data_IF_075861001249
#
_entry.id   IF_075861001249
#
_cell.length_a   1.000
_cell.length_b   1.000
_cell.length_c   1.000
_cell.angle_alpha   90.00
_cell.angle_beta   90.00
_cell.angle_gamma   90.00
#
_symmetry.space_group_name_H-M   'P 1'
#
loop_
_entity.id
_entity.type
_entity.pdbx_description
1 polymer ?
#
# COMPACT_ATOMS: atom_id res chain seq x y z
N UNK A 1 28.46 8.73 -37.16
CA UNK A 1 28.02 8.40 -35.69
C UNK A 1 26.38 9.37 -35.74
N UNK A 2 26.06 10.13 -36.96
CA UNK A 2 24.80 11.05 -37.05
C UNK A 2 23.49 9.82 -37.11
N UNK A 3 23.74 9.47 -38.08
CA UNK A 3 23.03 8.12 -38.47
C UNK A 3 22.36 7.04 -37.68
N UNK A 4 23.70 6.71 -37.01
CA UNK A 4 23.73 5.48 -35.48
C UNK A 4 22.76 6.07 -34.71
N UNK A 5 22.84 7.02 -34.48
CA UNK A 5 22.36 7.75 -33.31
C UNK A 5 20.53 8.20 -33.89
N UNK A 6 20.11 8.24 -34.84
CA UNK A 6 19.41 8.13 -35.67
C UNK A 6 18.57 7.01 -35.63
N UNK A 7 18.89 6.19 -36.13
CA UNK A 7 18.19 4.74 -35.83
C UNK A 7 18.11 4.01 -34.84
N UNK A 8 19.07 4.09 -33.78
CA UNK A 8 19.05 3.90 -32.26
C UNK A 8 17.21 4.92 -31.68
N UNK A 9 17.20 6.07 -31.92
CA UNK A 9 16.16 6.93 -31.53
C UNK A 9 14.99 6.62 -32.15
N UNK A 10 14.96 5.67 -33.93
CA UNK A 10 13.77 5.12 -34.45
C UNK A 10 13.21 4.00 -33.69
N UNK A 11 13.91 3.44 -32.60
CA UNK A 11 13.65 1.75 -32.36
C UNK A 11 12.84 2.61 -30.87
N UNK A 12 11.33 2.24 -30.66
CA UNK A 12 10.58 2.31 -29.83
C UNK A 12 10.99 2.05 -28.57
N UNK A 13 11.65 0.51 -28.16
CA UNK A 13 11.82 0.40 -27.13
C UNK A 13 13.26 1.25 -26.32
N UNK A 14 14.00 1.52 -27.45
CA UNK A 14 15.19 2.78 -26.88
C UNK A 14 14.25 3.54 -26.10
N UNK A 15 13.55 4.42 -27.08
CA UNK A 15 12.43 5.32 -26.65
C UNK A 15 12.02 5.45 -25.21
N UNK A 16 11.21 3.80 -25.38
CA UNK A 16 10.63 4.10 -23.96
C UNK A 16 11.95 4.24 -23.03
N UNK A 17 13.34 3.34 -23.19
CA UNK A 17 13.93 3.50 -21.99
C UNK A 17 14.41 4.65 -21.57
N UNK A 18 14.77 4.99 -22.52
CA UNK A 18 14.66 6.89 -22.43
C UNK A 18 14.28 7.57 -21.60
N UNK A 19 12.72 7.48 -21.96
CA UNK A 19 11.65 8.36 -21.45
C UNK A 19 11.74 7.70 -20.03
N UNK A 20 11.55 6.13 -19.72
CA UNK A 20 11.59 5.80 -18.31
C UNK A 20 12.67 6.60 -17.36
N UNK A 21 14.01 6.12 -18.05
CA UNK A 21 14.97 7.05 -17.15
C UNK A 21 14.75 8.25 -16.86
N UNK A 22 14.11 9.28 -17.98
CA UNK A 22 14.03 10.87 -17.81
C UNK A 22 12.73 10.74 -16.20
N UNK A 23 11.84 10.19 -16.76
CA UNK A 23 10.71 10.43 -15.40
C UNK A 23 11.16 9.62 -13.81
N UNK A 24 12.39 8.88 -14.15
CA UNK A 24 13.12 8.25 -13.05
C UNK A 24 13.98 9.61 -12.35
N UNK A 25 14.34 10.55 -13.70
CA UNK A 25 15.38 11.32 -12.72
C UNK A 25 14.54 12.84 -12.38
N UNK A 26 13.91 13.13 -13.42
CA UNK A 26 12.29 13.63 -12.64
C UNK A 26 11.62 13.53 -11.52
N UNK A 27 11.24 12.30 -11.11
CA UNK A 27 10.81 11.74 -9.20
C UNK A 27 12.05 12.14 -8.90
N UNK A 28 13.10 11.31 -8.57
CA UNK A 28 14.25 11.54 -8.08
C UNK A 28 14.49 12.86 -7.58
N UNK A 29 14.68 14.32 -8.68
CA UNK A 29 15.11 15.15 -8.28
C UNK A 29 13.66 16.17 -7.91
N UNK A 30 12.79 15.84 -7.36
CA UNK A 30 11.04 15.82 -6.97
C UNK A 30 11.40 15.96 -5.17
N UNK A 31 12.33 14.98 -4.60
CA UNK A 31 12.18 14.96 -2.72
C UNK A 31 10.83 15.03 -2.57
N UNK A 32 10.93 15.76 -1.42
CA UNK A 32 9.70 15.42 -0.53
C UNK A 32 8.03 15.17 -1.53
N UNK A 33 8.41 16.48 -2.51
CA UNK A 33 6.97 16.00 -3.50
C UNK A 33 6.42 14.87 -3.79
N UNK A 34 7.75 13.99 -3.68
CA UNK A 34 7.35 12.63 -4.86
C UNK A 34 6.67 12.02 -3.93
N UNK A 35 6.38 11.96 -2.47
CA UNK A 35 5.56 11.63 -1.36
C UNK A 35 3.99 11.55 -1.71
N UNK A 36 3.79 13.16 -1.86
CA UNK A 36 2.78 13.75 -2.45
C UNK A 36 2.11 13.61 -3.75
N UNK A 37 2.84 12.87 -4.65
CA UNK A 37 2.58 12.54 -5.75
C UNK A 37 2.04 11.51 -5.97
N UNK A 38 3.14 10.16 -4.99
CA UNK A 38 2.25 8.93 -4.87
C UNK A 38 1.21 8.88 -4.24
N UNK A 39 0.78 9.37 -3.11
CA UNK A 39 -0.58 9.38 -1.95
C UNK A 39 -1.10 9.92 -3.00
N UNK A 40 -1.34 10.96 -3.96
CA UNK A 40 -2.05 11.71 -4.86
C UNK A 40 -2.53 10.69 -6.08
N UNK A 41 -1.51 9.92 -6.38
CA UNK A 41 -2.22 8.62 -7.26
C UNK A 41 -2.94 7.42 -7.18
N UNK A 42 -2.28 7.11 -5.51
CA UNK A 42 -3.11 5.98 -4.60
C UNK A 42 -4.47 6.28 -4.51
N UNK A 43 -4.60 7.65 -4.09
CA UNK A 43 -6.09 7.94 -3.59
C UNK A 43 -6.92 8.40 -4.96
N UNK A 44 -6.52 9.09 -5.70
CA UNK A 44 -7.43 8.85 -7.53
C UNK A 44 -7.45 7.58 -8.05
N UNK A 45 -6.74 6.72 -7.94
CA UNK A 45 -6.99 5.28 -8.24
C UNK A 45 -7.59 4.80 -7.30
N UNK A 46 -7.70 4.32 -5.86
CA UNK A 46 -8.76 3.80 -5.19
C UNK A 46 -9.73 4.88 -5.59
N UNK A 47 -10.28 5.77 -5.23
CA UNK A 47 -11.57 6.85 -5.42
C UNK A 47 -12.19 6.05 -6.88
N UNK A 48 -11.40 6.31 -7.77
CA UNK A 48 -11.81 6.18 -9.16
C UNK A 48 -12.20 4.79 -9.09
N UNK A 49 -11.53 3.46 -8.96
CA UNK A 49 -12.18 2.45 -8.91
C UNK A 49 -13.22 1.97 -7.98
N UNK A 50 -13.25 2.63 -6.76
CA UNK A 50 -14.68 2.72 -5.70
C UNK A 50 -15.87 3.42 -6.82
N UNK A 51 -15.79 3.90 -7.65
CA UNK A 51 -16.46 5.17 -8.44
C UNK A 51 -17.44 4.16 -8.93
N UNK A 52 -15.94 3.36 -9.93
CA UNK A 52 -16.68 2.76 -11.00
C UNK A 52 -17.25 1.57 -10.18
N UNK A 53 -16.97 0.94 -9.09
CA UNK A 53 -18.09 -0.01 -9.00
C UNK A 53 -19.35 0.23 -7.95
N UNK A 54 -19.29 1.96 -7.63
CA UNK A 54 -20.40 2.16 -7.06
C UNK A 54 -21.46 2.65 -8.51
N UNK A 55 -21.35 3.13 -9.36
CA UNK A 55 -21.90 3.61 -10.81
C UNK A 55 -22.61 2.13 -11.23
N UNK A 56 -21.45 1.45 -11.47
CA UNK A 56 -21.91 -0.19 -12.26
C UNK A 56 -22.75 -0.45 -11.36
N UNK A 57 -23.21 -0.75 -10.35
CA UNK A 57 -24.51 -1.16 -9.03
C UNK A 57 -25.56 -0.09 -9.31
N UNK A 58 -24.88 0.83 -8.90
CA UNK A 58 -26.32 1.41 -9.36
C UNK A 58 -26.89 1.69 -10.56
N UNK A 59 -26.46 2.32 -11.90
CA UNK A 59 -26.74 2.00 -12.95
C UNK A 59 -27.77 1.33 -13.50
N UNK A 60 -28.06 0.36 -12.88
CA UNK A 60 -28.42 -1.52 -13.10
C UNK A 60 -30.21 -0.51 -12.74
N UNK A 61 -30.21 0.39 -12.26
CA UNK A 61 -31.34 0.59 -11.01
C UNK A 61 -31.71 2.23 -11.46
N UNK A 62 -31.04 3.01 -11.48
CA UNK A 62 -30.96 3.95 -12.14
C UNK A 62 -29.58 4.89 -13.31
N UNK A 63 -30.12 5.66 -14.04
CA UNK A 63 -29.25 6.33 -14.65
C UNK A 63 -28.68 7.41 -13.87
N UNK A 64 -27.22 7.39 -13.39
CA UNK A 64 -26.90 8.48 -12.08
C UNK A 64 -25.60 8.83 -12.89
N UNK A 65 -25.38 10.18 -13.06
CA UNK A 65 -24.31 10.97 -13.32
C UNK A 65 -23.32 10.96 -12.71
N UNK A 66 -22.25 9.95 -13.57
CA UNK A 66 -20.63 9.62 -12.53
C UNK A 66 -20.19 11.20 -12.16
N UNK A 67 -20.14 12.23 -12.34
CA UNK A 67 -19.99 12.98 -11.31
C UNK A 67 -20.69 13.39 -9.65
N UNK A 68 -21.64 13.08 -10.00
CA UNK A 68 -22.97 13.05 -9.04
C UNK A 68 -21.98 11.87 -7.79
N UNK A 69 -22.07 10.73 -8.74
CA UNK A 69 -21.72 9.70 -7.82
C UNK A 69 -19.74 10.01 -6.86
N UNK A 70 -18.89 10.77 -7.65
CA UNK A 70 -17.91 11.22 -7.49
C UNK A 70 -17.97 12.11 -6.32
N UNK A 71 -19.12 13.17 -5.91
CA UNK A 71 -18.74 13.88 -5.19
C UNK A 71 -19.33 13.53 -3.96
N UNK A 72 -20.24 12.72 -4.10
CA UNK A 72 -21.11 12.06 -2.27
C UNK A 72 -19.95 10.84 -2.38
N UNK A 73 -19.41 10.57 -2.84
CA UNK A 73 -18.20 9.52 -2.14
C UNK A 73 -17.27 10.14 -1.78
N UNK A 74 -16.56 11.13 -2.07
CA UNK A 74 -15.77 12.12 -1.97
C UNK A 74 -16.60 12.78 0.04
N UNK A 75 -17.54 13.29 -0.46
CA UNK A 75 -17.97 13.81 0.82
C UNK A 75 -18.32 12.61 2.01
N UNK A 76 -18.66 11.75 2.11
CA UNK A 76 -18.87 10.44 2.55
C UNK A 76 -17.44 9.99 3.15
N UNK A 77 -16.35 10.27 1.89
CA UNK A 77 -15.31 9.67 3.01
C UNK A 77 -14.55 10.97 3.32
N UNK A 78 -14.67 12.64 3.61
CA UNK A 78 -14.11 13.56 3.94
C UNK A 78 -15.34 13.83 5.47
N UNK A 79 -16.53 13.04 5.36
CA UNK A 79 -17.04 13.10 6.68
C UNK A 79 -16.82 12.06 7.73
N UNK A 80 -16.02 10.55 7.35
CA UNK A 80 -15.71 9.94 7.72
C UNK A 80 -14.77 9.91 8.90
N UNK A 81 -13.46 10.52 7.86
CA UNK A 81 -12.61 11.54 8.16
C UNK A 81 -12.60 12.46 9.02
N UNK A 82 -13.48 13.21 8.64
CA UNK A 82 -13.87 14.69 10.29
C UNK A 82 -14.57 14.04 11.29
N UNK A 83 -15.86 13.10 11.24
CA UNK A 83 -16.30 12.73 12.16
C UNK A 83 -15.31 11.44 12.98
N UNK A 84 -14.71 10.91 12.40
CA UNK A 84 -13.69 9.54 12.66
C UNK A 84 -12.62 10.67 13.47
N UNK A 85 -12.14 11.43 13.19
CA UNK A 85 -10.37 12.12 13.99
C UNK A 85 -11.42 12.83 15.20
N UNK A 86 -12.38 13.50 15.16
CA UNK A 86 -13.28 14.30 15.68
C UNK A 86 -13.65 13.66 17.32
N UNK A 87 -14.01 12.28 16.77
CA UNK A 87 -14.77 11.36 17.55
C UNK A 87 -13.95 10.75 18.35
N UNK A 88 -13.18 10.37 17.79
CA UNK A 88 -12.25 8.70 17.99
C UNK A 88 -10.95 9.42 18.12
N UNK A 89 -10.46 10.32 18.13
CA UNK A 89 -8.94 10.70 18.06
C UNK A 89 -8.51 10.96 19.68
N UNK A 90 -9.40 11.85 20.53
CA UNK A 90 -9.02 11.34 22.10
C UNK A 90 -8.86 9.78 22.50
N UNK A 91 -9.44 9.03 21.94
CA UNK A 91 -9.24 7.60 22.39
C UNK A 91 -8.66 6.88 21.66
N UNK A 92 -8.22 7.18 20.67
CA UNK A 92 -6.89 6.56 19.80
C UNK A 92 -5.61 7.20 20.39
N UNK A 93 -5.48 8.48 20.93
CA UNK A 93 -4.53 8.66 21.46
C UNK A 93 -4.62 8.18 22.93
N UNK A 94 -5.89 7.97 23.77
CA UNK A 94 -5.17 7.89 24.86
C UNK A 94 -4.79 5.65 24.50
N UNK A 95 -5.07 5.43 23.69
CA UNK A 95 -4.93 3.93 23.65
C UNK A 95 -3.26 3.84 23.16
N UNK A 96 -3.23 4.49 22.38
CA UNK A 96 -1.79 4.70 21.98
C UNK A 96 -0.83 5.23 23.12
N UNK A 97 -1.13 5.73 24.00
CA UNK A 97 -0.68 6.32 25.35
C UNK A 97 -0.51 4.57 26.11
N UNK A 98 -1.92 4.33 26.20
CA UNK A 98 -1.63 3.41 27.39
C UNK A 98 -1.10 2.00 26.39
N UNK A 99 -1.04 1.62 25.37
CA UNK A 99 -0.10 0.78 24.65
C UNK A 99 1.20 0.75 25.15
N UNK A 100 1.92 2.41 24.51
CA UNK A 100 3.33 2.41 24.60
C UNK A 100 3.47 2.18 26.18
N UNK A 101 2.73 2.70 27.06
CA UNK A 101 2.98 2.61 28.47
C UNK A 101 3.52 0.46 28.81
N UNK A 102 2.51 0.16 28.31
CA UNK A 102 2.32 -1.20 28.35
C UNK A 102 3.89 -1.98 28.19
N UNK A 103 3.82 -1.53 27.22
CA UNK A 103 5.46 -1.79 26.40
C UNK A 103 6.64 -1.25 27.24
N UNK A 104 6.67 -0.20 27.80
CA UNK A 104 7.48 0.05 28.32
C UNK A 104 7.41 -0.79 30.09
N UNK A 105 6.31 -0.78 30.34
CA UNK A 105 6.09 -1.57 31.90
C UNK A 105 6.82 -3.34 31.62
N UNK A 106 6.59 -3.16 30.31
CA UNK A 106 6.92 -4.82 29.98
C UNK A 106 8.61 -4.61 30.01
N UNK A 107 9.32 -3.74 29.19
CA UNK A 107 10.67 -3.40 29.35
C UNK A 107 11.29 -3.05 30.81
N UNK A 108 10.49 -2.71 31.45
CA UNK A 108 10.95 -2.53 32.66
C UNK A 108 11.42 -3.53 34.09
N UNK A 109 9.72 -4.64 33.83
CA UNK A 109 9.89 -5.65 34.21
C UNK A 109 10.92 -6.93 34.02
N UNK A 110 11.30 -6.62 32.86
CA UNK A 110 11.76 -7.72 31.87
C UNK A 110 13.37 -8.37 33.00
N UNK A 111 13.93 -7.76 33.59
CA UNK A 111 15.00 -7.71 34.36
C UNK A 111 15.04 -9.12 35.03
N UNK A 112 13.95 -9.96 35.20
CA UNK A 112 14.14 -11.20 36.18
C UNK A 112 14.21 -12.09 34.89
N UNK A 113 13.28 -12.65 33.66
CA UNK A 113 13.29 -13.22 32.92
C UNK A 113 14.58 -13.26 31.65
N UNK A 114 15.37 -14.25 31.11
CA UNK A 114 16.52 -14.31 30.73
C UNK A 114 15.86 -14.29 28.97
N UNK A 115 14.68 -14.85 28.61
CA UNK A 115 13.68 -14.15 27.20
C UNK A 115 13.46 -12.92 26.91
N UNK A 116 12.30 -12.07 28.39
CA UNK A 116 12.22 -11.09 28.11
C UNK A 116 12.85 -9.97 27.92
N UNK A 117 14.28 -10.05 29.23
CA UNK A 117 15.87 -9.30 29.33
C UNK A 117 16.12 -8.89 27.66
N UNK A 118 16.23 -9.96 27.19
CA UNK A 118 16.99 -9.78 25.53
C UNK A 118 16.14 -9.42 24.16
N UNK A 119 14.59 -9.43 24.63
CA UNK A 119 14.02 -8.56 23.86
C UNK A 119 14.00 -7.35 24.21
N UNK A 120 13.81 -7.32 25.47
CA UNK A 120 14.07 -5.73 26.10
C UNK A 120 15.12 -5.01 25.46
N UNK A 121 16.28 -5.60 25.58
CA UNK A 121 17.61 -5.13 25.23
C UNK A 121 17.78 -4.45 23.24
N UNK A 122 16.48 -5.32 23.21
CA UNK A 122 16.88 -5.17 21.26
C UNK A 122 15.90 -4.23 21.29
N UNK A 123 14.38 -3.82 21.93
CA UNK A 123 13.47 -2.77 21.98
C UNK A 123 14.34 -1.68 22.56
N UNK A 124 14.78 -1.50 23.56
CA UNK A 124 15.12 -0.43 24.31
C UNK A 124 16.58 0.55 23.16
N UNK A 125 17.04 -0.41 22.42
CA UNK A 125 17.97 0.18 21.45
C UNK A 125 16.59 1.15 20.55
N UNK A 126 15.28 0.79 20.07
CA UNK A 126 14.71 2.20 19.46
C UNK A 126 14.33 2.81 20.39
N UNK A 127 15.13 3.64 20.87
CA UNK A 127 14.63 5.01 21.71
C UNK A 127 12.94 5.19 21.82
N UNK A 128 12.38 4.33 22.43
CA UNK A 128 10.80 4.44 22.59
C UNK A 128 10.65 5.50 23.89
N UNK A 129 11.36 5.48 24.17
CA UNK A 129 11.61 6.79 25.47
C UNK A 129 11.07 8.37 24.74
N UNK A 130 11.85 8.25 24.25
CA UNK A 130 11.76 9.66 23.72
C UNK A 130 10.66 10.15 22.88
N UNK A 131 9.37 8.78 22.75
CA UNK A 131 8.21 9.33 21.86
C UNK A 131 6.77 9.36 23.18
N UNK A 132 7.18 8.97 23.83
CA UNK A 132 5.56 8.79 24.91
C UNK A 132 6.15 10.46 25.62
N UNK A 133 6.91 11.09 25.63
CA UNK A 133 6.81 12.86 26.43
C UNK A 133 6.07 13.75 25.53
N UNK A 134 6.10 13.36 24.41
CA UNK A 134 5.81 14.55 23.13
C UNK A 134 3.93 14.32 22.86
N UNK A 135 3.35 14.31 23.56
CA UNK A 135 2.10 13.66 23.18
C UNK A 135 1.48 14.81 22.00
N UNK A 136 1.76 16.28 23.11
CA UNK A 136 1.37 17.34 22.02
C UNK A 136 2.25 17.50 20.29
N UNK A 137 2.97 16.92 20.33
CA UNK A 137 4.03 17.11 19.32
C UNK A 137 2.85 16.02 18.28
N UNK A 138 2.86 14.74 19.12
CA UNK A 138 1.37 13.94 18.24
C UNK A 138 0.75 14.69 17.52
N UNK A 139 0.35 15.65 18.33
CA UNK A 139 -1.18 16.20 18.28
C UNK A 139 -0.82 17.59 16.64
N UNK A 140 0.29 18.41 16.89
CA UNK A 140 0.77 18.88 15.79
C UNK A 140 1.02 18.17 14.56
N UNK A 141 1.84 16.95 14.74
CA UNK A 141 2.36 16.13 13.83
C UNK A 141 1.26 15.76 12.88
N UNK A 142 -0.65 15.32 13.61
CA UNK A 142 -1.91 14.79 13.73
C UNK A 142 -2.01 16.03 12.52
N UNK A 143 -2.22 17.40 13.10
CA UNK A 143 -2.83 18.43 12.39
C UNK A 143 -2.17 18.65 11.29
N UNK A 144 -1.15 18.55 11.11
CA UNK A 144 -0.31 18.81 9.67
C UNK A 144 -0.08 17.50 8.73
N UNK A 145 -0.53 16.31 9.18
CA UNK A 145 -0.74 15.04 8.64
C UNK A 145 -1.97 15.01 7.97
N UNK A 146 -3.00 15.80 8.57
CA UNK A 146 -4.28 16.04 8.30
C UNK A 146 -4.53 17.21 6.80
N UNK A 147 -4.26 18.09 7.52
CA UNK A 147 -4.03 19.27 6.10
C UNK A 147 -3.70 18.89 5.29
N UNK A 148 -2.44 17.68 5.21
CA UNK A 148 -1.54 16.95 3.64
C UNK A 148 -2.22 16.12 3.28
N UNK A 149 -3.54 15.29 3.73
CA UNK A 149 -4.21 13.82 3.17
C UNK A 149 -5.68 15.57 2.93
N UNK A 150 -5.90 16.23 3.69
CA UNK A 150 -6.83 16.99 3.05
C UNK A 150 -6.90 17.50 1.38
N UNK A 151 -6.00 18.42 1.01
CA UNK A 151 -5.35 18.47 -0.16
C UNK A 151 -5.40 17.51 -0.87
N UNK A 152 -4.63 16.09 -0.93
CA UNK A 152 -4.34 15.40 -1.79
C UNK A 152 -5.85 15.18 -2.11
N UNK A 153 -6.86 14.93 -0.92
CA UNK A 153 -8.12 14.52 -1.57
C UNK A 153 -8.78 15.53 -2.50
N UNK A 154 -8.69 16.77 -2.07
CA UNK A 154 -8.77 18.16 -3.02
C UNK A 154 -8.73 17.95 -4.00
N UNK A 155 -7.62 17.49 -4.25
CA UNK A 155 -6.88 17.42 -5.75
C UNK A 155 -7.34 16.22 -6.30
N UNK A 156 -7.17 15.35 -5.59
CA UNK A 156 -7.75 14.22 -6.69
C UNK A 156 -9.43 13.65 -6.38
N UNK A 157 -10.26 14.85 -6.11
CA UNK A 157 -11.24 15.33 -6.31
C UNK A 157 -11.97 16.07 -7.98
N UNK A 158 -11.02 16.80 -7.66
CA UNK A 158 -10.68 17.69 -9.36
C UNK A 158 -10.36 17.07 -10.20
N UNK A 159 -9.16 16.06 -9.56
CA UNK A 159 -8.88 15.46 -10.82
C UNK A 159 -9.63 14.61 -11.39
N UNK A 160 -10.85 13.87 -10.43
CA UNK A 160 -11.39 12.50 -10.72
C UNK A 160 -12.93 13.31 -11.60
N UNK A 161 -13.31 14.80 -11.19
CA UNK A 161 -14.64 15.74 -11.65
C UNK A 161 -14.09 16.11 -13.34
N UNK A 162 -12.90 16.20 -13.42
CA UNK A 162 -12.07 16.88 -14.78
C UNK A 162 -11.52 16.16 -15.57
N UNK A 163 -11.58 14.52 -15.20
CA UNK A 163 -10.91 13.46 -16.07
C UNK A 163 -11.12 13.45 -17.70
N UNK A 164 -12.27 13.66 -17.98
CA UNK A 164 -12.74 13.78 -19.32
C UNK A 164 -12.66 15.04 -19.75
N UNK A 165 -12.29 16.27 -19.35
CA UNK A 165 -11.64 17.32 -19.55
C UNK A 165 -9.91 17.12 -19.83
N UNK A 166 -9.34 16.79 -19.12
CA UNK A 166 -8.10 16.76 -19.01
C UNK A 166 -7.59 15.57 -20.10
N UNK A 167 -8.61 14.26 -19.81
CA UNK A 167 -8.35 13.82 -21.13
C UNK A 167 -8.14 13.75 -22.67
N UNK A 168 -9.75 15.26 -22.70
CA UNK A 168 -9.35 15.57 -23.84
C UNK A 168 -8.42 16.70 -24.62
N UNK A 169 -7.80 17.45 -23.70
CA UNK A 169 -6.97 18.24 -23.64
C UNK A 169 -5.71 17.69 -23.69
N UNK A 170 -4.90 16.59 -23.15
CA UNK A 170 -4.04 15.93 -23.58
C UNK A 170 -3.93 15.10 -24.74
N UNK A 171 -4.89 14.77 -25.24
CA UNK A 171 -5.11 13.73 -26.44
C UNK A 171 -4.48 14.89 -27.42
N UNK A 172 -5.01 16.13 -27.69
CA UNK A 172 -4.35 16.94 -28.30
C UNK A 172 -3.05 17.35 -29.18
N UNK A 173 -1.83 16.64 -27.48
CA UNK A 173 -0.03 16.52 -27.74
C UNK A 173 -0.50 15.72 -28.95
N UNK A 174 -1.20 14.42 -28.75
CA UNK A 174 -0.87 13.16 -30.08
C UNK A 174 -1.00 13.66 -31.44
N UNK A 175 -1.70 15.02 -31.99
CA UNK A 175 -1.44 15.37 -32.99
C UNK A 175 -0.30 16.81 -33.34
N UNK A 176 0.45 16.94 -32.03
CA UNK A 176 1.25 17.82 -31.76
C UNK A 176 2.74 17.56 -32.23
N UNK A 177 3.43 18.55 -33.01
CA UNK A 177 4.96 17.96 -32.93
C UNK A 177 6.39 16.75 -32.22
N UNK A 178 5.30 16.88 -30.99
CA UNK A 178 5.88 16.11 -29.91
C UNK A 178 4.68 14.89 -29.53
N UNK A 179 3.75 14.53 -31.03
CA UNK A 179 2.99 13.11 -30.81
C UNK A 179 3.82 12.46 -30.48
N UNK A 180 5.16 12.06 -30.98
CA UNK A 180 6.16 10.83 -30.84
C UNK A 180 5.90 10.41 -29.08
N UNK A 181 6.31 11.52 -28.67
CA UNK A 181 6.66 11.47 -26.82
C UNK A 181 5.70 11.11 -25.98
N UNK A 182 4.28 11.99 -26.82
CA UNK A 182 2.87 11.75 -25.99
C UNK A 182 2.62 10.35 -26.24
N UNK A 183 2.72 9.66 -26.85
CA UNK A 183 2.52 7.98 -27.07
C UNK A 183 3.13 7.28 -26.29
N UNK A 184 4.55 7.60 -26.33
CA UNK A 184 5.71 6.72 -25.66
C UNK A 184 4.75 6.93 -23.85
N UNK A 185 4.66 8.25 -23.32
CA UNK A 185 4.15 8.25 -22.27
C UNK A 185 3.17 7.91 -22.20
N UNK A 186 2.03 7.91 -22.79
CA UNK A 186 0.62 7.08 -22.92
C UNK A 186 1.11 6.00 -22.56
N UNK A 187 1.83 5.60 -23.50
CA UNK A 187 1.68 3.58 -23.45
C UNK A 187 2.47 3.50 -21.86
N UNK A 188 3.42 3.82 -21.71
CA UNK A 188 3.75 3.77 -20.30
C UNK A 188 2.97 3.82 -18.85
N UNK A 189 2.24 5.31 -19.17
CA UNK A 189 1.32 5.73 -18.23
C UNK A 189 0.10 4.22 -18.23
N UNK A 190 -0.66 3.69 -19.36
CA UNK A 190 -1.49 2.36 -19.21
C UNK A 190 -0.67 1.43 -18.66
N UNK A 191 0.56 1.16 -19.25
CA UNK A 191 1.34 0.18 -18.61
C UNK A 191 1.50 0.32 -17.14
N UNK A 192 1.67 1.21 -16.51
CA UNK A 192 1.68 1.65 -14.82
C UNK A 192 0.87 1.50 -14.23
N UNK A 193 -0.88 2.03 -15.04
CA UNK A 193 -1.83 1.94 -14.21
C UNK A 193 -1.81 0.52 -13.99
N UNK A 194 -1.98 -0.02 -15.47
CA UNK A 194 -2.68 -1.46 -15.19
C UNK A 194 -1.58 -2.03 -14.21
N UNK A 195 -0.47 -2.43 -13.96
CA UNK A 195 0.21 -3.17 -13.30
C UNK A 195 0.46 -3.02 -11.67
N UNK A 196 0.89 -1.27 -11.66
CA UNK A 196 0.99 -0.63 -10.49
C UNK A 196 -0.78 -1.04 -9.79
N UNK A 197 -1.98 -0.36 -10.76
CA UNK A 197 -3.30 -0.17 -9.88
C UNK A 197 -3.90 -1.46 -9.02
N UNK A 198 -3.26 -2.77 -10.27
CA UNK A 198 -3.86 -4.17 -9.88
C UNK A 198 -2.92 -5.03 -8.31
N UNK A 199 -2.22 -4.43 -8.14
CA UNK A 199 -1.03 -4.83 -6.90
C UNK A 199 -1.83 -4.23 -5.64
N UNK A 200 -2.24 -2.62 -6.01
CA UNK A 200 -2.49 -2.02 -4.83
C UNK A 200 -4.18 -2.26 -4.71
N UNK A 201 -4.34 -2.66 -5.94
CA UNK A 201 -6.38 -2.90 -5.43
C UNK A 201 -6.48 -4.63 -4.51
N UNK A 202 -5.34 -5.32 -4.93
CA UNK A 202 -5.00 -6.82 -4.11
C UNK A 202 -4.72 -6.43 -3.00
N UNK A 203 -3.70 -5.38 -2.83
CA UNK A 203 -2.91 -5.51 -1.61
C UNK A 203 -4.20 -4.26 -0.12
N UNK A 204 -5.15 -3.66 -0.86
CA UNK A 204 -6.16 -3.10 -0.24
C UNK A 204 -6.80 -4.23 0.39
N UNK A 205 -7.36 -5.10 -0.39
CA UNK A 205 -8.52 -5.91 -0.25
C UNK A 205 -7.48 -7.48 0.94
N UNK A 206 -6.52 -7.43 0.61
CA UNK A 206 -5.47 -8.41 1.92
C UNK A 206 -5.63 -7.58 3.38
N UNK A 207 -5.33 -6.24 2.80
CA UNK A 207 -4.97 -5.73 4.16
C UNK A 207 -6.21 -5.87 4.91
N UNK A 208 -7.29 -5.37 4.20
CA UNK A 208 -8.48 -5.55 5.26
C UNK A 208 -9.19 -6.61 5.40
N UNK A 209 -8.83 -7.47 4.37
CA UNK A 209 -9.39 -9.18 5.19
C UNK A 209 -8.41 -9.62 6.29
N UNK A 210 -7.11 -9.23 6.29
CA UNK A 210 -6.07 -9.68 7.30
C UNK A 210 -6.80 -8.66 8.56
N UNK A 211 -7.24 -7.78 8.23
CA UNK A 211 -7.25 -6.65 9.60
C UNK A 211 -8.42 -7.15 10.30
N UNK A 212 -9.74 -7.95 9.66
CA UNK A 212 -11.36 -7.95 10.04
C UNK A 212 -10.81 -9.45 10.60
N UNK A 213 -9.76 -10.49 10.12
CA UNK A 213 -9.71 -11.68 10.98
C UNK A 213 -9.12 -11.62 11.91
N UNK A 214 -7.92 -10.98 12.13
CA UNK A 214 -7.08 -10.50 13.22
C UNK A 214 -7.96 -9.88 14.02
N UNK A 215 -8.80 -8.89 14.14
CA UNK A 215 -9.49 -7.77 15.01
C UNK A 215 -10.35 -9.01 15.51
N UNK A 216 -11.19 -9.75 14.91
CA UNK A 216 -11.91 -10.47 14.85
C UNK A 216 -11.60 -12.00 16.33
N UNK A 217 -10.76 -12.23 15.59
CA UNK A 217 -9.27 -13.05 16.86
C UNK A 217 -9.08 -12.22 18.17
N UNK A 218 -8.49 -11.43 17.95
CA UNK A 218 -8.13 -10.29 19.45
C UNK A 218 -8.98 -10.27 20.02
N UNK A 219 -10.68 -10.01 19.39
CA UNK A 219 -11.61 -9.58 20.08
C UNK A 219 -12.12 -10.71 20.95
N UNK A 220 -12.26 -12.25 20.67
CA UNK A 220 -12.61 -13.30 20.88
C UNK A 220 -11.60 -13.48 22.42
N UNK A 221 -10.37 -12.80 22.13
CA UNK A 221 -9.19 -13.06 23.18
C UNK A 221 -9.39 -12.22 24.10
N UNK A 222 -10.17 -11.68 24.42
CA UNK A 222 -10.24 -10.68 25.36
C UNK A 222 -9.46 -9.26 24.71
N UNK A 223 -8.70 -9.24 23.92
CA UNK A 223 -7.45 -7.78 23.88
C UNK A 223 -8.12 -6.61 23.66
N UNK A 224 -7.41 -5.79 24.57
CA UNK A 224 -7.79 -4.06 25.06
C UNK A 224 -7.33 -3.28 23.56
N UNK A 225 -7.73 -2.54 23.90
CA UNK A 225 -7.49 -1.53 22.49
C UNK A 225 -7.43 -1.94 21.36
N UNK A 226 -8.68 -2.65 20.70
CA UNK A 226 -9.06 -3.34 19.55
C UNK A 226 -8.97 -2.05 18.42
N UNK A 227 -9.32 -0.69 18.63
CA UNK A 227 -9.29 0.11 17.71
C UNK A 227 -7.71 0.73 17.45
N UNK A 228 -7.53 1.10 18.34
CA UNK A 228 -5.59 0.93 17.92
C UNK A 228 -4.82 0.13 17.19
N UNK A 229 -5.30 -0.97 17.17
CA UNK A 229 -4.71 -2.52 17.17
C UNK A 229 -5.49 -2.52 15.22
N UNK A 230 -6.68 -2.51 15.24
CA UNK A 230 -7.31 -2.07 14.01
C UNK A 230 -6.51 -1.39 12.40
N UNK A 231 -6.01 -0.04 13.61
CA UNK A 231 -5.04 0.91 12.90
C UNK A 231 -4.42 0.42 12.44
N UNK A 232 -3.04 0.18 13.22
CA UNK A 232 -2.08 -0.59 13.28
C UNK A 232 -1.95 -2.04 12.21
N UNK A 233 -2.94 -3.06 12.68
CA UNK A 233 -3.01 -4.09 11.78
C UNK A 233 -3.33 -3.65 10.16
N UNK A 234 -4.42 -2.79 10.39
CA UNK A 234 -4.02 -2.10 9.23
C UNK A 234 -2.90 -1.33 8.36
N UNK A 235 -2.30 -0.69 8.39
CA UNK A 235 -1.38 -0.36 8.19
C UNK A 235 -0.37 -1.10 7.95
N UNK A 236 -0.12 -1.67 8.90
CA UNK A 236 1.12 -3.00 8.79
C UNK A 236 1.16 -4.09 7.60
N UNK A 237 -0.46 -4.61 7.55
CA UNK A 237 -1.07 -5.32 6.03
C UNK A 237 -0.90 -4.99 5.05
N UNK A 238 -0.69 -3.29 4.75
CA UNK A 238 -0.07 -3.00 3.12
C UNK A 238 0.83 -3.41 2.99
N UNK A 239 1.95 -3.48 3.71
CA UNK A 239 3.37 -3.96 3.98
C UNK A 239 3.47 -5.35 3.39
N UNK A 240 3.47 -6.18 2.20
CA UNK A 240 3.51 -7.28 1.80
C UNK A 240 4.51 -8.43 2.84
N UNK A 241 4.52 -9.55 3.66
CA UNK A 241 5.11 -10.42 4.23
C UNK A 241 5.84 -9.37 5.84
N UNK A 242 6.44 -8.44 5.91
CA UNK A 242 6.83 -7.70 6.71
C UNK A 242 6.01 -7.17 7.32
N UNK A 243 4.88 -6.65 7.23
CA UNK A 243 3.73 -6.15 7.57
C UNK A 243 3.56 -7.00 8.73
N UNK A 244 3.43 -8.37 8.77
CA UNK A 244 2.68 -9.37 9.05
C UNK A 244 3.62 -9.95 10.43
N UNK A 245 5.14 -10.03 10.03
CA UNK A 245 6.08 -10.03 11.07
C UNK A 245 6.14 -9.09 12.34
N UNK A 246 5.88 -7.80 11.31
CA UNK A 246 6.40 -6.78 12.71
C UNK A 246 4.84 -6.46 13.18
N UNK A 247 4.00 -6.52 13.19
CA UNK A 247 2.45 -6.43 13.68
C UNK A 247 2.73 -7.77 14.87
N UNK A 248 3.49 -9.41 14.83
CA UNK A 248 3.20 -9.98 15.98
C UNK A 248 3.94 -9.57 17.13
N UNK A 249 5.37 -8.26 16.96
CA UNK A 249 6.01 -8.08 18.27
C UNK A 249 4.78 -7.44 19.01
N UNK A 250 4.19 -6.08 18.95
CA UNK A 250 3.20 -5.70 19.63
C UNK A 250 1.95 -6.65 20.57
N UNK A 251 1.67 -7.34 19.23
CA UNK A 251 0.49 -8.22 20.04
C UNK A 251 1.21 -9.34 20.82
N UNK A 252 2.13 -10.05 20.23
CA UNK A 252 2.93 -10.99 21.63
C UNK A 252 2.91 -10.53 22.81
N UNK A 253 3.19 -9.19 22.74
CA UNK A 253 4.08 -8.40 24.34
C UNK A 253 2.01 -7.96 24.60
N UNK A 254 1.56 -7.35 24.63
CA UNK A 254 -0.14 -7.30 24.77
C UNK A 254 -0.36 -9.09 25.15
N UNK A 255 -0.40 -9.84 24.29
CA UNK A 255 -0.91 -11.05 24.78
C UNK A 255 0.16 -11.65 26.33
N UNK A 256 1.40 -11.48 25.88
CA UNK A 256 2.05 -12.23 27.50
C UNK A 256 1.74 -11.16 28.53
N UNK A 257 1.53 -10.14 28.69
CA UNK A 257 1.05 -9.26 30.04
C UNK A 257 -0.55 -9.62 30.03
N UNK A 258 -0.80 -9.73 29.56
CA UNK A 258 -2.41 -10.42 29.66
C UNK A 258 -2.68 -11.92 30.34
N UNK A 259 -1.99 -12.93 29.53
CA UNK A 259 -2.15 -14.17 30.19
C UNK A 259 -0.47 -14.89 29.91
N UNK A 260 0.31 -13.98 29.69
CA UNK A 260 1.54 -14.81 29.79
C UNK A 260 2.18 -15.54 28.73
N UNK A 261 3.13 -16.33 28.55
CA UNK A 261 3.47 -17.15 27.73
C UNK A 261 2.29 -17.84 26.85
N UNK A 262 1.32 -18.62 27.17
CA UNK A 262 0.34 -19.12 26.91
C UNK A 262 -0.35 -18.54 25.75
N UNK A 263 -0.90 -17.52 26.33
CA UNK A 263 -1.52 -16.17 25.28
C UNK A 263 -1.07 -15.67 24.06
N UNK A 264 0.43 -15.08 24.24
CA UNK A 264 1.34 -15.30 23.13
C UNK A 264 1.17 -16.22 21.88
N UNK A 265 1.18 -17.31 22.84
CA UNK A 265 1.78 -18.71 21.67
C UNK A 265 0.31 -18.99 20.77
N UNK A 266 -0.98 -18.77 21.17
CA UNK A 266 -2.23 -18.71 20.66
C UNK A 266 -2.10 -17.45 19.70
N UNK A 267 -1.77 -16.33 19.93
CA UNK A 267 -1.75 -15.10 18.93
C UNK A 267 -0.97 -15.41 17.94
N UNK A 268 0.65 -15.67 18.25
CA UNK A 268 1.58 -16.34 17.49
C UNK A 268 0.51 -17.53 16.28
N UNK A 269 -0.15 -18.78 16.88
CA UNK A 269 -0.92 -19.57 16.09
C UNK A 269 -2.35 -18.74 15.46
N UNK A 270 -2.80 -18.29 15.73
CA UNK A 270 -3.83 -17.42 15.23
C UNK A 270 -3.36 -16.44 13.92
N UNK A 271 -2.24 -15.66 14.03
CA UNK A 271 -1.21 -14.91 12.85
C UNK A 271 -1.11 -15.96 12.31
N UNK A 272 -0.22 -17.17 12.39
CA UNK A 272 -0.12 -18.17 11.13
C UNK A 272 -1.24 -18.36 10.64
N UNK A 273 -1.89 -18.80 11.40
CA UNK A 273 -3.40 -19.06 10.66
C UNK A 273 -4.05 -18.43 9.53
N UNK A 274 -4.20 -16.97 9.90
CA UNK A 274 -4.17 -15.74 9.37
C UNK A 274 -3.91 -15.69 7.62
N UNK A 275 -2.17 -15.65 8.07
CA UNK A 275 -1.09 -15.36 7.22
C UNK A 275 -1.67 -17.05 6.26
N UNK A 276 -1.53 -18.31 6.98
CA UNK A 276 -1.83 -18.99 5.57
C UNK A 276 -3.16 -19.23 5.06
N UNK A 277 -4.41 -18.54 5.50
CA UNK A 277 -5.51 -18.86 4.74
C UNK A 277 -5.11 -17.40 3.39
N UNK A 278 -4.33 -16.08 3.91
CA UNK A 278 -3.97 -15.22 3.16
C UNK A 278 -3.08 -15.77 1.90
N UNK A 279 -2.03 -16.36 2.52
CA UNK A 279 -0.97 -17.11 0.65
C UNK A 279 -1.61 -18.25 0.25
N UNK A 280 -2.39 -18.80 0.95
CA UNK A 280 -2.85 -20.11 -0.07
C UNK A 280 -4.30 -19.65 -0.29
N UNK A 281 -5.23 -18.90 -0.02
CA UNK A 281 -6.52 -18.73 -0.62
C UNK A 281 -6.74 -17.42 -1.18
N UNK A 282 -6.32 -16.55 -0.58
CA UNK A 282 -6.29 -14.66 -1.34
C UNK A 282 -5.36 -14.93 -2.16
N UNK A 283 -4.33 -14.49 -1.93
CA UNK A 283 -3.18 -14.40 -2.81
C UNK A 283 -3.12 -15.22 -4.18
N UNK A 284 -3.46 -16.34 -4.58
CA UNK A 284 -3.83 -16.95 -5.76
C UNK A 284 -5.13 -16.40 -6.29
N UNK A 285 -6.58 -16.28 -5.20
CA UNK A 285 -7.42 -15.47 -5.87
C UNK A 285 -7.41 -14.06 -6.17
N UNK A 286 -6.95 -13.64 -5.58
CA UNK A 286 -6.62 -12.07 -6.20
C UNK A 286 -5.69 -11.78 -7.18
N UNK A 287 -4.57 -12.42 -7.01
CA UNK A 287 -2.94 -12.55 -7.53
C UNK A 287 -2.62 -13.26 -8.85
N UNK A 288 -3.63 -14.25 -9.25
CA UNK A 288 -3.99 -15.45 -10.17
C UNK A 288 -3.41 -15.61 -11.35
N UNK A 289 -3.13 -13.72 -11.79
CA UNK A 289 -2.63 -13.95 -13.11
C UNK A 289 -1.40 -13.13 -13.28
N UNK A 290 -0.74 -12.37 -12.49
CA UNK A 290 0.34 -11.63 -12.76
C UNK A 290 1.97 -11.41 -11.90
N UNK A 291 1.76 -12.04 -10.88
CA UNK A 291 2.73 -12.04 -10.26
C UNK A 291 2.99 -13.02 -8.86
N UNK A 292 3.83 -14.21 -9.42
CA UNK A 292 4.32 -14.84 -8.60
C UNK A 292 5.82 -14.92 -8.21
N UNK A 293 6.13 -13.73 -7.53
CA UNK A 293 7.50 -12.99 -7.34
C UNK A 293 7.99 -13.88 -6.26
N UNK A 294 8.95 -14.33 -7.06
CA UNK A 294 9.63 -15.87 -5.83
C UNK A 294 10.00 -14.51 -3.83
N UNK A 295 9.51 -15.05 -3.11
CA UNK A 295 9.63 -14.86 -1.88
C UNK A 295 11.48 -13.54 -1.69
N UNK A 296 12.45 -14.35 -2.46
CA UNK A 296 13.38 -13.78 -2.47
C UNK A 296 13.54 -12.16 -3.00
N UNK A 297 13.50 -12.04 -4.05
CA UNK A 297 12.97 -10.80 -5.01
C UNK A 297 11.97 -9.95 -3.89
N UNK A 298 10.89 -10.44 -3.58
CA UNK A 298 10.18 -9.59 -2.50
C UNK A 298 10.55 -8.66 -1.23
N UNK A 299 11.78 -9.81 -0.67
CA UNK A 299 12.68 -8.97 0.01
C UNK A 299 13.76 -7.95 0.18
N UNK A 300 14.38 -8.64 -1.26
CA UNK A 300 14.99 -7.80 -1.92
C UNK A 300 14.55 -6.18 -2.51
N UNK A 301 13.47 -6.17 -2.54
CA UNK A 301 12.42 -5.01 -4.18
C UNK A 301 11.83 -4.05 -2.41
N UNK A 302 11.58 -5.15 -1.53
CA UNK A 302 11.73 -3.95 0.03
C UNK A 302 12.25 -3.56 0.52
N UNK A 303 13.54 -4.30 0.56
CA UNK A 303 14.54 -3.31 1.65
C UNK A 303 15.60 -2.39 0.49
N UNK A 304 15.51 -2.45 -1.00
CA UNK A 304 15.80 -1.37 -1.61
C UNK A 304 15.14 -0.45 -1.88
N UNK A 305 13.33 -0.56 -2.10
CA UNK A 305 12.69 0.59 -2.02
C UNK A 305 12.36 0.67 -0.68
N UNK A 306 12.77 0.69 0.29
CA UNK A 306 12.80 1.16 1.35
C UNK A 306 13.91 1.95 1.52
N UNK A 307 15.39 1.60 1.37
CA UNK A 307 16.39 2.65 1.04
C UNK A 307 16.31 3.87 0.74
N UNK A 308 15.27 3.80 -1.02
CA UNK A 308 15.05 5.12 -1.42
C UNK A 308 14.26 5.69 -1.32
N UNK A 309 12.91 5.41 -0.79
CA UNK A 309 11.94 5.99 -0.63
C UNK A 309 11.07 5.89 0.63
N UNK A 310 11.55 5.57 1.79
CA UNK A 310 11.66 5.16 2.91
C UNK A 310 10.48 4.00 3.09
N UNK A 311 9.56 5.06 4.13
CA UNK A 311 8.25 3.87 4.54
C UNK A 311 7.17 3.66 2.89
N UNK A 312 7.48 4.84 1.70
CA UNK A 312 6.68 4.47 0.96
C UNK A 312 7.08 3.66 -0.12
N UNK A 313 8.35 3.47 0.21
CA UNK A 313 9.35 1.88 -0.62
C UNK A 313 8.61 1.08 -0.04
N UNK A 314 8.21 0.39 0.88
CA UNK A 314 7.86 -0.39 1.26
C UNK A 314 5.96 -1.06 0.62
N UNK A 315 5.43 -0.10 0.60
CA UNK A 315 3.99 0.15 -0.15
C UNK A 315 4.03 0.22 -1.34
N UNK A 316 4.92 1.10 -2.07
CA UNK A 316 4.90 0.83 -3.64
C UNK A 316 5.77 -0.12 -4.56
N UNK A 317 7.18 -0.24 -3.32
CA UNK A 317 8.39 -1.05 -3.84
C UNK A 317 7.75 -2.36 -5.01
N UNK A 318 6.68 -3.15 -4.36
CA UNK A 318 6.76 -4.40 -5.08
C UNK A 318 5.93 -3.96 -6.61
N UNK A 319 4.60 -2.93 -6.61
CA UNK A 319 4.06 -2.52 -7.46
C UNK A 319 5.00 -1.50 -8.19
N UNK A 320 5.58 -1.10 -8.28
CA UNK A 320 6.60 -0.42 -9.16
C UNK A 320 7.30 -1.43 -10.05
N UNK A 321 7.87 -2.79 -9.42
CA UNK A 321 8.84 -4.07 -9.71
C UNK A 321 8.24 -4.67 -10.46
N UNK A 322 6.79 -4.75 -10.34
CA UNK A 322 6.15 -5.99 -11.02
C UNK A 322 5.63 -4.64 -12.68
N UNK A 323 5.58 -3.51 -12.61
CA UNK A 323 5.62 -2.40 -13.40
C UNK A 323 6.73 -2.65 -14.42
N UNK A 324 8.01 -2.80 -13.61
CA UNK A 324 8.86 -2.53 -14.50
C UNK A 324 9.48 -4.01 -15.10
N UNK A 325 9.06 -5.37 -14.52
CA UNK A 325 8.78 -6.74 -15.38
C UNK A 325 7.97 -6.70 -16.22
N UNK A 326 6.33 -5.74 -16.19
CA UNK A 326 5.44 -5.73 -16.85
C UNK A 326 6.16 -5.21 -18.37
N UNK A 327 7.03 -4.18 -18.39
CA UNK A 327 7.86 -3.48 -19.22
C UNK A 327 8.83 -4.05 -20.23
N UNK A 328 9.69 -4.81 -19.49
CA UNK A 328 10.29 -5.86 -19.66
C UNK A 328 9.66 -7.10 -20.42
N UNK A 329 8.57 -7.42 -19.99
CA UNK A 329 7.53 -8.48 -21.33
C UNK A 329 7.92 -9.73 -20.61
N UNK A 330 8.68 -9.81 -19.24
CA UNK A 330 9.33 -11.16 -18.97
C UNK A 330 8.17 -11.79 -18.33
N UNK A 331 6.74 -11.39 -18.15
CA UNK A 331 5.33 -12.12 -17.71
C UNK A 331 4.90 -12.79 -19.32
N UNK A 332 5.60 -12.38 -19.80
CA UNK A 332 4.46 -12.62 -21.39
C UNK A 332 5.71 -14.14 -21.85
N UNK A 333 6.58 -14.42 -21.58
CA UNK A 333 7.36 -15.49 -21.57
C UNK A 333 6.71 -16.92 -21.21
N UNK A 334 6.09 -17.20 -19.51
CA UNK A 334 5.65 -18.07 -19.08
C UNK A 334 4.17 -18.72 -20.18
N UNK A 335 3.81 -18.06 -20.75
CA UNK A 335 2.09 -17.97 -21.67
C UNK A 335 3.11 -18.84 -22.82
N UNK A 336 4.18 -19.34 -23.36
CA UNK A 336 5.08 -19.46 -24.38
C UNK A 336 4.93 -21.17 -24.18
N UNK A 337 5.03 -21.47 -22.73
CA UNK A 337 5.63 -22.81 -22.51
C UNK A 337 4.22 -23.69 -21.94
N UNK A 338 3.32 -23.91 -22.57
CA UNK A 338 2.01 -24.53 -22.16
C UNK A 338 2.64 -25.82 -22.66
N UNK A 339 2.80 -26.59 -22.16
CA UNK A 339 3.37 -28.02 -23.00
C UNK A 339 3.28 -28.55 -24.09
N UNK A 340 3.15 -28.36 -25.64
CA UNK A 340 2.69 -29.16 -26.13
C UNK A 340 2.43 -30.66 -25.72
N UNK A 341 1.02 -31.22 -25.88
CA UNK A 341 0.36 -32.45 -25.47
C UNK A 341 0.59 -33.24 -26.83
N UNK A 342 1.87 -34.03 -26.31
CA UNK A 342 2.19 -35.32 -27.29
C UNK A 342 0.91 -35.99 -27.10
N UNK A 343 -0.29 -35.73 -28.51
CA UNK A 343 -0.99 -36.84 -28.88
C UNK A 343 -0.40 -38.07 -28.92
N UNK A 344 0.03 -39.14 -27.76
CA UNK A 344 0.52 -40.44 -28.26
C UNK A 344 -0.87 -40.82 -28.48
N UNK A 345 -0.81 -41.11 -29.98
CA UNK A 345 -1.82 -42.29 -31.03
C UNK A 345 -1.32 -43.50 -30.80
N UNK A 346 -1.34 -44.40 -30.30
CA UNK A 346 -1.53 -46.00 -30.23
C UNK A 346 -3.03 -46.25 -29.67
#
# INVERSE_FOLDING_TARGET
MGEMIKDWLQNATVRRFLILLLFCLILFSMGSMLHMILLLFLVTYVMNRLQHFITGGLNRLFPINYKVVVILLYMIVIAVIVLGISRYSPRIVDQVVQLTNEIMKFLDSADGDNFASKIAGYLQSFDIKNYTNDALKYIFALSKWLEFILLVIILSLFFLLQKQEISKFTSKFKTSKIGWFYNEVAYLGDKFVSSFGKVIEAQLLIAVFNTVLTILGLWILGFPYLFALTILVFMLSLVPVAGVIISLVPLCLIGYQMGGLKLSIIVIIMIIVIHALETYFLNPKLMAHKTKLPMFYTFIVLILSQHFLGIWGLIIGIPIFVFLLDILDVNKMEKTEEPVRVESKL
#
